data_IF_499895356787
#
_entry.id   IF_499895356787
#
_cell.length_a   1.000
_cell.length_b   1.000
_cell.length_c   1.000
_cell.angle_alpha   90.00
_cell.angle_beta   90.00
_cell.angle_gamma   90.00
#
_symmetry.space_group_name_H-M   'P 1'
#
loop_
_entity.id
_entity.type
_entity.pdbx_description
1 polymer ?
#
# COMPACT_ATOMS: atom_id res chain seq x y z
N UNK A 1 -2.02 -41.62 -23.29
CA UNK A 1 -1.86 -40.15 -23.44
C UNK A 1 -0.77 -40.17 -22.19
N UNK A 2 0.94 -40.02 -22.64
CA UNK A 2 1.74 -39.54 -21.65
C UNK A 2 0.99 -38.12 -20.89
N UNK A 3 1.21 -38.25 -19.82
CA UNK A 3 1.09 -36.59 -19.21
C UNK A 3 2.63 -36.33 -19.30
N UNK A 4 2.28 -34.72 -20.14
CA UNK A 4 3.24 -34.29 -20.71
C UNK A 4 4.21 -34.07 -19.03
N UNK A 5 5.81 -34.50 -19.48
CA UNK A 5 6.57 -33.99 -18.28
C UNK A 5 6.48 -32.45 -17.55
N UNK A 6 6.60 -32.34 -16.36
CA UNK A 6 6.40 -31.46 -15.64
C UNK A 6 7.96 -30.51 -15.76
N UNK A 7 7.75 -29.17 -16.05
CA UNK A 7 9.16 -28.49 -16.37
C UNK A 7 9.51 -28.31 -15.25
N UNK A 8 10.67 -28.62 -14.80
CA UNK A 8 11.40 -28.33 -13.63
C UNK A 8 12.66 -27.55 -13.76
N UNK A 9 13.08 -26.05 -13.76
CA UNK A 9 13.91 -25.13 -13.62
C UNK A 9 15.28 -25.81 -13.24
N UNK A 10 16.08 -25.60 -14.32
CA UNK A 10 17.86 -26.27 -13.92
C UNK A 10 18.51 -25.04 -13.62
N UNK A 11 19.35 -24.49 -12.61
CA UNK A 11 20.26 -23.64 -12.78
C UNK A 11 21.78 -24.23 -12.71
N UNK A 12 22.71 -23.55 -13.47
CA UNK A 12 21.84 -21.59 -13.65
C UNK A 12 21.16 -21.58 -14.85
N UNK A 13 20.23 -21.03 -15.34
CA UNK A 13 19.61 -20.69 -16.26
C UNK A 13 20.43 -20.79 -17.75
N UNK A 14 21.41 -20.55 -17.79
CA UNK A 14 22.50 -20.25 -18.89
C UNK A 14 24.10 -20.82 -18.38
N UNK A 15 24.53 -21.59 -19.25
CA UNK A 15 25.80 -21.93 -18.61
C UNK A 15 26.70 -20.67 -18.94
N UNK A 16 26.74 -19.81 -20.26
CA UNK A 16 27.24 -18.21 -20.22
C UNK A 16 26.45 -17.54 -20.02
N UNK A 17 27.23 -16.42 -19.35
CA UNK A 17 26.55 -15.23 -18.62
C UNK A 17 25.61 -14.56 -19.65
N UNK A 18 24.63 -14.40 -19.47
CA UNK A 18 23.61 -13.36 -20.01
C UNK A 18 22.99 -12.36 -19.65
N UNK A 19 23.37 -11.00 -20.25
CA UNK A 19 22.82 -9.49 -19.71
C UNK A 19 21.93 -9.48 -20.52
N UNK A 20 20.99 -8.60 -19.54
CA UNK A 20 19.23 -8.61 -19.72
C UNK A 20 19.21 -6.94 -19.58
N UNK A 21 18.43 -6.37 -20.21
CA UNK A 21 17.99 -4.61 -19.53
C UNK A 21 16.81 -4.95 -18.31
N UNK A 22 16.80 -3.80 -17.92
CA UNK A 22 15.70 -3.58 -16.73
C UNK A 22 15.57 -2.16 -16.34
N UNK A 23 14.12 -1.67 -16.11
CA UNK A 23 13.60 -0.60 -15.94
C UNK A 23 13.23 -0.30 -14.19
N UNK A 24 13.28 0.47 -13.48
CA UNK A 24 13.12 0.85 -12.01
C UNK A 24 12.68 2.11 -12.04
N UNK A 25 11.97 2.55 -11.36
CA UNK A 25 11.57 4.10 -10.66
C UNK A 25 12.26 4.33 -9.37
N UNK A 26 13.10 5.41 -8.63
CA UNK A 26 13.06 5.93 -7.76
C UNK A 26 13.75 5.28 -6.90
N UNK A 27 14.87 4.64 -7.70
CA UNK A 27 15.51 3.79 -6.54
C UNK A 27 16.76 4.03 -6.01
N UNK A 28 16.99 4.62 -4.96
CA UNK A 28 17.94 4.83 -4.40
C UNK A 28 19.19 3.78 -4.40
N UNK A 29 20.50 4.27 -5.25
CA UNK A 29 21.71 3.29 -5.22
C UNK A 29 21.77 2.69 -3.46
N UNK A 30 22.28 1.52 -3.06
CA UNK A 30 22.86 1.43 -1.62
C UNK A 30 24.06 2.47 -1.78
N UNK A 31 24.72 1.91 -0.50
CA UNK A 31 26.24 2.69 0.51
C UNK A 31 27.46 2.80 -0.10
N UNK A 32 27.36 1.64 -1.26
CA UNK A 32 28.53 1.71 -2.35
C UNK A 32 28.05 1.73 -3.67
N UNK A 33 27.25 2.84 -3.62
CA UNK A 33 26.75 3.08 -5.40
C UNK A 33 26.33 2.42 -6.04
N UNK A 34 25.52 0.99 -5.59
CA UNK A 34 25.17 -0.19 -6.46
C UNK A 34 23.89 0.01 -6.75
N UNK A 35 22.83 0.12 -7.29
CA UNK A 35 21.30 -0.22 -8.05
C UNK A 35 20.75 -1.73 -7.47
N UNK A 36 21.76 -2.93 -7.57
CA UNK A 36 21.06 -3.79 -6.94
C UNK A 36 20.88 -4.28 -5.53
N UNK A 37 20.22 -4.67 -4.89
CA UNK A 37 20.09 -5.35 -4.04
C UNK A 37 20.31 -6.37 -3.47
N UNK A 38 20.88 -6.99 -2.46
CA UNK A 38 21.49 -8.34 -2.13
C UNK A 38 20.38 -9.42 -2.78
N UNK A 39 19.22 -9.41 -2.66
CA UNK A 39 18.44 -10.23 -3.38
C UNK A 39 18.47 -10.27 -5.04
N UNK A 40 18.97 -9.51 -6.13
CA UNK A 40 19.71 -9.42 -7.46
C UNK A 40 21.12 -9.94 -7.58
N UNK A 41 21.50 -9.94 -6.30
CA UNK A 41 23.11 -9.99 -6.62
C UNK A 41 23.09 -11.80 -6.77
N UNK A 42 21.90 -12.32 -5.96
CA UNK A 42 21.78 -13.45 -5.32
C UNK A 42 21.36 -14.06 -6.35
N UNK A 43 20.49 -13.44 -7.32
CA UNK A 43 19.64 -13.96 -8.11
C UNK A 43 20.15 -14.04 -9.71
N UNK A 44 21.31 -13.52 -9.77
CA UNK A 44 22.41 -13.01 -10.86
C UNK A 44 23.44 -14.52 -10.44
N UNK A 45 24.06 -14.70 -9.47
CA UNK A 45 25.10 -16.03 -8.73
C UNK A 45 24.00 -16.90 -9.27
N UNK A 46 22.67 -17.34 -9.13
CA UNK A 46 22.23 -18.72 -8.89
C UNK A 46 21.66 -19.14 -10.49
N UNK A 47 21.39 -17.72 -11.81
CA UNK A 47 20.69 -17.81 -12.53
C UNK A 47 21.83 -17.81 -14.16
N UNK A 48 22.94 -16.87 -13.48
CA UNK A 48 23.81 -16.59 -14.61
C UNK A 48 23.10 -15.64 -15.16
N UNK A 49 22.09 -14.61 -15.53
CA UNK A 49 21.86 -13.61 -16.27
C UNK A 49 21.99 -12.14 -15.15
N UNK A 50 22.70 -11.24 -15.54
CA UNK A 50 23.14 -9.84 -15.04
C UNK A 50 21.78 -8.93 -15.77
N UNK A 51 21.40 -8.40 -14.72
CA UNK A 51 20.65 -7.06 -15.26
C UNK A 51 20.84 -5.69 -15.08
N UNK A 52 21.42 -5.17 -16.68
CA UNK A 52 21.50 -3.78 -16.53
C UNK A 52 20.27 -2.63 -16.36
N UNK A 53 20.43 -2.18 -15.20
CA UNK A 53 19.21 -1.65 -14.88
C UNK A 53 19.11 0.11 -15.06
N UNK A 54 17.99 0.33 -15.56
CA UNK A 54 17.97 1.90 -15.99
C UNK A 54 16.84 2.26 -14.99
N UNK A 55 17.41 3.39 -14.26
CA UNK A 55 16.53 3.78 -13.17
C UNK A 55 16.10 5.05 -13.46
N UNK A 56 14.88 5.49 -13.42
CA UNK A 56 14.15 6.57 -13.71
C UNK A 56 13.83 7.25 -13.05
N UNK A 57 14.13 8.35 -12.68
CA UNK A 57 14.02 9.68 -11.25
C UNK A 57 12.72 9.32 -10.83
N UNK A 58 11.52 9.53 -11.53
CA UNK A 58 10.47 9.98 -11.10
C UNK A 58 9.25 8.73 -12.05
N UNK A 59 7.96 8.73 -11.39
CA UNK A 59 7.24 8.06 -11.99
C UNK A 59 6.77 9.00 -13.41
N UNK A 60 6.82 10.30 -13.85
CA UNK A 60 6.60 11.43 -14.63
C UNK A 60 6.97 10.48 -16.34
N UNK A 61 8.55 10.50 -15.53
CA UNK A 61 9.49 9.85 -16.62
C UNK A 61 9.23 8.10 -17.54
N UNK A 62 8.36 7.31 -16.78
CA UNK A 62 8.05 6.14 -17.69
C UNK A 62 7.13 6.83 -19.22
N UNK A 63 6.15 7.35 -18.80
CA UNK A 63 5.28 7.17 -19.71
C UNK A 63 6.73 7.74 -21.12
N UNK A 64 7.18 8.70 -20.87
CA UNK A 64 8.28 9.15 -22.04
C UNK A 64 9.27 8.35 -22.50
N UNK A 65 10.03 7.49 -21.18
CA UNK A 65 10.58 6.23 -21.47
C UNK A 65 10.10 5.07 -22.49
N UNK A 66 8.95 4.90 -22.24
CA UNK A 66 8.19 3.90 -23.05
C UNK A 66 7.66 4.45 -24.14
N UNK A 67 7.78 5.65 -24.62
CA UNK A 67 7.76 6.04 -26.13
C UNK A 67 8.76 5.74 -26.99
N UNK A 68 9.82 5.71 -25.86
CA UNK A 68 10.80 5.92 -27.06
C UNK A 68 11.17 4.40 -27.76
N UNK A 69 12.16 3.68 -28.64
CA UNK A 69 12.45 2.80 -29.20
C UNK A 69 13.57 1.44 -28.75
N UNK A 70 13.98 2.38 -27.12
CA UNK A 70 14.52 1.42 -26.06
C UNK A 70 13.49 0.65 -25.34
N UNK A 71 13.42 -0.23 -25.48
CA UNK A 71 12.71 -1.09 -24.57
C UNK A 71 13.33 -2.00 -23.75
N UNK A 72 13.14 -2.16 -22.70
CA UNK A 72 13.91 -3.13 -21.29
C UNK A 72 13.30 -4.08 -21.58
N UNK A 73 14.16 -5.69 -21.38
CA UNK A 73 13.64 -6.84 -21.17
C UNK A 73 12.75 -7.07 -19.83
N UNK A 74 13.33 -6.19 -18.82
CA UNK A 74 12.54 -6.38 -17.50
C UNK A 74 11.55 -4.70 -16.93
N UNK A 75 10.32 -4.71 -16.39
CA UNK A 75 10.18 -3.59 -15.99
C UNK A 75 9.65 -4.13 -14.57
N UNK A 76 10.06 -3.29 -13.40
CA UNK A 76 10.33 -3.28 -12.07
C UNK A 76 9.30 -2.17 -11.53
N UNK A 77 8.66 -1.98 -12.13
CA UNK A 77 7.22 -1.07 -11.60
C UNK A 77 6.38 -1.12 -11.62
N UNK A 78 4.96 -0.79 -11.09
CA UNK A 78 3.66 -0.92 -11.34
C UNK A 78 3.24 0.45 -12.55
N UNK A 79 3.08 -0.24 -13.38
CA UNK A 79 2.49 0.43 -14.92
C UNK A 79 1.00 1.07 -14.50
N UNK A 80 0.99 2.57 -14.81
CA UNK A 80 -0.44 3.00 -14.62
C UNK A 80 -1.19 2.17 -15.81
N UNK A 81 -2.69 1.86 -15.54
CA UNK A 81 -3.68 1.06 -16.28
C UNK A 81 -3.42 1.50 -17.95
N UNK A 82 -3.34 3.01 -18.09
CA UNK A 82 -3.50 3.18 -19.02
C UNK A 82 -2.38 2.89 -20.05
N UNK A 83 -1.03 2.92 -19.47
CA UNK A 83 0.46 2.00 -20.39
C UNK A 83 -0.01 0.92 -20.46
N UNK A 84 -0.20 0.00 -19.47
CA UNK A 84 -0.88 -1.17 -19.81
C UNK A 84 -1.23 -1.57 -21.65
N UNK A 85 -2.53 -0.85 -21.25
CA UNK A 85 -3.71 -0.67 -22.26
C UNK A 85 -2.69 -0.35 -23.93
N UNK A 86 -1.71 1.07 -23.63
CA UNK A 86 -1.32 1.12 -24.97
C UNK A 86 -0.79 0.69 -25.61
N UNK A 87 0.48 0.14 -24.33
CA UNK A 87 1.47 -1.08 -25.18
C UNK A 87 1.33 -2.62 -24.64
N UNK A 88 0.99 -2.97 -23.76
CA UNK A 88 0.01 -4.35 -23.63
C UNK A 88 -1.13 -4.64 -24.66
N UNK A 89 -2.21 -4.07 -24.48
CA UNK A 89 -3.42 -4.32 -24.80
C UNK A 89 -3.63 -4.28 -26.94
N UNK A 90 -2.95 -3.05 -27.09
CA UNK A 90 -2.92 -1.91 -27.90
C UNK A 90 -2.02 -2.29 -28.84
N UNK A 91 -0.40 -1.90 -27.87
CA UNK A 91 0.92 -2.05 -28.94
C UNK A 91 1.14 -3.48 -28.86
N UNK A 92 0.89 -4.69 -28.18
CA UNK A 92 1.53 -5.92 -28.24
C UNK A 92 2.81 -6.23 -27.63
N UNK A 93 3.07 -5.54 -26.71
CA UNK A 93 4.73 -5.37 -26.59
C UNK A 93 5.05 -5.87 -24.94
N UNK A 94 3.88 -6.17 -24.45
CA UNK A 94 4.10 -7.17 -23.03
C UNK A 94 3.78 -8.72 -23.83
N UNK A 95 4.91 -9.32 -23.28
CA UNK A 95 4.71 -10.65 -22.89
C UNK A 95 3.35 -11.52 -22.06
N UNK A 96 2.47 -12.35 -22.60
CA UNK A 96 1.32 -12.34 -22.10
C UNK A 96 1.82 -14.07 -21.15
N UNK A 97 2.00 -14.12 -19.90
CA UNK A 97 2.97 -15.01 -19.32
C UNK A 97 1.86 -16.48 -19.33
N UNK A 98 0.49 -16.60 -19.92
CA UNK A 98 -0.62 -17.34 -19.76
C UNK A 98 0.00 -17.90 -21.08
N UNK A 99 0.69 -17.62 -21.96
CA UNK A 99 1.11 -18.71 -23.16
C UNK A 99 2.27 -19.09 -22.93
N UNK A 100 3.54 -19.08 -21.57
CA UNK A 100 4.24 -19.76 -20.98
C UNK A 100 4.33 -20.30 -19.83
N UNK A 101 2.86 -20.60 -19.02
CA UNK A 101 2.81 -21.46 -18.20
C UNK A 101 3.55 -22.79 -17.87
N UNK A 102 3.82 -23.52 -18.90
CA UNK A 102 4.19 -24.83 -19.10
C UNK A 102 5.82 -24.87 -18.67
N UNK A 103 6.62 -23.55 -18.86
CA UNK A 103 7.76 -23.47 -18.56
C UNK A 103 7.66 -22.14 -17.10
N UNK A 104 6.72 -21.98 -16.30
CA UNK A 104 6.68 -21.16 -15.42
C UNK A 104 5.68 -22.31 -13.92
N UNK A 105 6.29 -22.96 -13.50
CA UNK A 105 5.46 -23.88 -13.08
C UNK A 105 5.30 -23.47 -11.74
N UNK A 106 6.11 -22.18 -10.90
CA UNK A 106 5.43 -21.55 -9.74
C UNK A 106 4.09 -20.42 -10.17
N UNK A 107 3.93 -19.69 -11.18
CA UNK A 107 3.49 -19.29 -11.51
C UNK A 107 2.07 -19.80 -11.62
N UNK A 108 2.18 -21.24 -12.18
CA UNK A 108 1.09 -21.78 -12.52
C UNK A 108 0.06 -22.50 -11.70
N UNK A 109 1.12 -22.97 -10.51
CA UNK A 109 0.99 -23.07 -9.25
C UNK A 109 0.69 -22.46 -8.22
N UNK A 110 0.57 -20.95 -8.60
CA UNK A 110 0.06 -19.84 -7.76
C UNK A 110 -1.29 -19.64 -8.20
N UNK A 111 -1.66 -19.71 -9.65
CA UNK A 111 -3.03 -19.59 -9.96
C UNK A 111 -3.97 -20.57 -9.61
N UNK A 112 -3.15 -21.85 -9.50
CA UNK A 112 -3.86 -23.15 -9.04
C UNK A 112 -4.28 -23.04 -7.37
N UNK A 113 -3.39 -22.53 -6.71
CA UNK A 113 -3.63 -22.52 -5.15
C UNK A 113 -4.30 -21.17 -5.18
N UNK A 114 -4.59 -20.29 -5.70
CA UNK A 114 -5.34 -18.85 -5.34
C UNK A 114 -6.16 -18.60 -6.62
N UNK A 115 -7.22 -19.35 -7.41
CA UNK A 115 -7.75 -18.64 -8.20
C UNK A 115 -8.33 -17.37 -8.60
N UNK A 116 -8.55 -16.65 -7.67
CA UNK A 116 -8.93 -15.04 -7.55
C UNK A 116 -8.02 -14.36 -7.64
N UNK A 117 -6.64 -14.75 -7.73
CA UNK A 117 -5.65 -13.78 -8.49
C UNK A 117 -5.33 -14.17 -9.59
N UNK A 118 -5.63 -15.32 -10.53
CA UNK A 118 -5.61 -15.04 -12.10
C UNK A 118 -6.97 -13.88 -12.52
N UNK A 119 -7.86 -13.54 -12.18
CA UNK A 119 -9.01 -12.99 -12.52
C UNK A 119 -8.47 -11.38 -12.06
N UNK A 120 -7.65 -11.29 -10.98
CA UNK A 120 -7.31 -9.84 -10.71
C UNK A 120 -6.52 -9.56 -11.44
N UNK A 121 -5.48 -10.44 -12.16
CA UNK A 121 -4.35 -9.88 -12.90
C UNK A 121 -4.76 -10.00 -14.26
N UNK A 122 -5.81 -10.64 -14.63
CA UNK A 122 -6.12 -10.39 -16.30
C UNK A 122 -6.48 -9.15 -16.19
N UNK A 123 -5.93 -8.82 -17.69
CA UNK A 123 -6.54 -7.82 -18.39
C UNK A 123 -7.78 -7.65 -19.04
N UNK A 124 -8.47 -6.60 -19.98
CA UNK A 124 -9.70 -7.08 -20.72
C UNK A 124 -9.45 -8.10 -21.53
N UNK A 125 -8.72 -8.03 -22.61
CA UNK A 125 -8.55 -9.11 -23.43
C UNK A 125 -8.01 -9.99 -22.60
N UNK A 126 -8.23 -10.65 -21.56
CA UNK A 126 -7.69 -11.76 -20.69
C UNK A 126 -6.39 -12.30 -20.58
N UNK A 127 -5.60 -11.60 -21.19
CA UNK A 127 -4.35 -11.69 -21.06
C UNK A 127 -3.55 -11.06 -19.76
N UNK A 128 -1.99 -11.95 -18.93
CA UNK A 128 -1.72 -11.44 -17.79
C UNK A 128 -0.33 -10.55 -18.26
N UNK A 129 0.10 -9.57 -18.22
CA UNK A 129 1.45 -9.30 -18.33
C UNK A 129 2.21 -8.94 -17.24
N UNK A 130 1.67 -9.21 -15.91
CA UNK A 130 2.93 -9.10 -14.70
C UNK A 130 2.61 -10.01 -13.67
N UNK A 131 3.96 -10.15 -13.44
CA UNK A 131 3.35 -11.18 -11.79
C UNK A 131 3.48 -10.66 -10.96
N UNK A 132 3.34 -11.18 -9.50
CA UNK A 132 2.98 -10.02 -8.56
C UNK A 132 3.13 -11.55 -7.02
N UNK A 133 3.42 -10.91 -6.08
CA UNK A 133 3.90 -11.45 -5.02
C UNK A 133 2.32 -11.88 -4.01
N UNK A 134 1.68 -12.79 -3.69
CA UNK A 134 1.02 -13.38 -3.32
C UNK A 134 1.59 -13.27 -1.49
N UNK A 135 0.97 -12.68 -0.74
CA UNK A 135 1.04 -12.75 0.83
C UNK A 135 -0.12 -13.50 1.21
N UNK A 136 -0.12 -14.70 1.59
CA UNK A 136 -0.74 -15.72 2.43
C UNK A 136 -0.76 -14.93 3.44
N UNK A 137 -1.65 -14.73 4.50
CA UNK A 137 -1.55 -14.63 6.18
C UNK A 137 -2.69 -13.32 6.57
N UNK A 138 -2.79 -13.76 7.48
CA UNK A 138 -3.83 -12.61 7.99
C UNK A 138 -3.29 -11.18 8.55
N UNK A 139 -1.81 -11.29 9.04
CA UNK A 139 -1.16 -10.08 8.89
C UNK A 139 -1.12 -9.16 8.31
N UNK A 140 -1.07 -9.83 7.01
CA UNK A 140 -0.85 -8.91 5.50
C UNK A 140 -2.26 -8.16 5.29
N UNK A 141 -3.38 -8.72 5.63
CA UNK A 141 -4.81 -8.36 5.25
C UNK A 141 -5.31 -7.03 6.16
N UNK A 142 -3.88 -6.99 7.57
CA UNK A 142 -4.26 -6.21 8.42
C UNK A 142 -3.64 -4.81 8.29
N UNK A 143 -2.91 -4.33 7.61
CA UNK A 143 -1.80 -3.56 7.46
C UNK A 143 -2.28 -1.78 7.56
N UNK A 144 -3.55 -1.62 7.60
CA UNK A 144 -3.57 -0.40 7.50
C UNK A 144 -4.27 0.06 8.89
N UNK A 145 -3.24 0.15 9.94
CA UNK A 145 -3.87 0.44 11.45
C UNK A 145 -2.88 2.00 11.59
N UNK A 146 -3.94 3.13 12.26
CA UNK A 146 -4.04 4.18 12.47
C UNK A 146 -2.69 4.22 14.22
N UNK A 147 -1.75 4.81 13.55
CA UNK A 147 -0.60 4.46 14.46
C UNK A 147 -0.60 5.69 15.43
N UNK A 148 -0.51 5.77 16.81
CA UNK A 148 -0.37 6.91 17.43
C UNK A 148 0.98 6.93 18.50
N UNK A 149 0.84 8.27 18.41
CA UNK A 149 2.38 8.73 19.40
C UNK A 149 1.89 8.81 20.57
N UNK A 150 2.14 7.65 21.50
CA UNK A 150 2.21 7.42 22.84
C UNK A 150 2.89 8.88 23.57
N UNK A 151 3.98 9.29 23.42
CA UNK A 151 4.62 10.23 24.13
C UNK A 151 3.66 11.31 24.52
N UNK A 152 3.51 11.78 23.03
CA UNK A 152 2.04 12.98 23.35
C UNK A 152 1.10 13.02 23.34
N UNK A 153 0.57 11.56 23.76
CA UNK A 153 -0.89 11.51 24.48
C UNK A 153 -0.56 11.53 25.99
N UNK A 154 0.62 10.97 26.50
CA UNK A 154 1.24 11.13 27.99
C UNK A 154 1.13 12.71 28.38
N UNK A 155 2.10 13.26 27.45
CA UNK A 155 2.63 14.96 27.29
C UNK A 155 1.60 16.00 27.84
N UNK A 156 -0.24 15.20 27.16
CA UNK A 156 -1.41 15.74 27.24
C UNK A 156 -1.85 15.13 28.48
N UNK A 157 -1.33 14.30 29.15
CA UNK A 157 -2.16 13.38 30.55
C UNK A 157 -3.27 12.74 29.79
N UNK A 158 -3.14 12.04 28.55
CA UNK A 158 -4.01 11.10 28.03
C UNK A 158 -3.56 9.50 28.15
N UNK A 159 -4.18 8.79 28.63
CA UNK A 159 -3.52 7.90 29.44
C UNK A 159 -4.04 6.53 28.71
N UNK A 160 -4.90 6.31 28.00
CA UNK A 160 -5.92 5.86 27.34
C UNK A 160 -6.33 5.74 26.00
N UNK A 161 -6.11 5.24 24.79
CA UNK A 161 -6.34 4.72 23.83
C UNK A 161 -7.88 4.64 23.53
N UNK A 162 -8.24 5.85 22.39
CA UNK A 162 -9.58 5.99 22.00
C UNK A 162 -10.64 4.24 21.77
N UNK A 163 -11.53 4.24 22.19
CA UNK A 163 -12.35 2.91 21.73
C UNK A 163 -13.86 3.45 20.98
N UNK A 164 -13.79 4.28 21.20
CA UNK A 164 -14.94 5.51 20.43
C UNK A 164 -14.85 6.55 19.39
N UNK A 165 -15.48 6.63 18.49
CA UNK A 165 -15.47 7.91 17.78
C UNK A 165 -15.65 9.06 18.78
N UNK A 166 -16.40 8.89 19.89
CA UNK A 166 -16.84 9.92 20.23
C UNK A 166 -15.49 10.44 21.53
N UNK A 167 -14.86 9.48 22.18
CA UNK A 167 -13.38 9.01 23.00
C UNK A 167 -12.02 9.79 22.19
N UNK A 168 -12.17 9.63 20.58
CA UNK A 168 -11.07 10.10 19.50
C UNK A 168 -11.12 11.77 19.36
N UNK A 169 -12.91 12.16 19.00
CA UNK A 169 -12.96 13.34 19.42
C UNK A 169 -12.40 14.21 20.32
N UNK A 170 -12.75 13.86 21.48
CA UNK A 170 -12.31 14.44 22.85
C UNK A 170 -11.34 14.49 23.20
N UNK A 171 -9.92 13.75 22.73
CA UNK A 171 -8.61 13.56 22.77
C UNK A 171 -7.94 14.38 21.67
N UNK A 172 -8.55 14.19 20.64
CA UNK A 172 -7.91 15.81 19.62
C UNK A 172 -8.46 17.16 19.97
N UNK A 173 -9.74 17.13 20.95
CA UNK A 173 -9.64 18.70 21.55
C UNK A 173 -8.31 19.25 22.52
N UNK A 174 -8.45 17.63 23.57
CA UNK A 174 -7.45 17.65 24.60
C UNK A 174 -5.85 18.34 23.61
N UNK A 175 -5.69 17.20 23.20
CA UNK A 175 -4.01 17.75 22.06
C UNK A 175 -4.23 18.79 21.37
N UNK A 176 -5.39 19.38 20.92
CA UNK A 176 -5.01 21.08 20.52
C UNK A 176 -4.87 22.01 21.14
N UNK A 177 -5.99 22.19 22.29
CA UNK A 177 -5.89 22.78 23.29
C UNK A 177 -3.98 22.91 23.83
N UNK A 178 -3.32 21.87 24.25
CA UNK A 178 -2.30 21.52 25.25
C UNK A 178 -1.05 22.11 24.27
N UNK A 179 -1.45 21.65 22.67
CA UNK A 179 -0.22 21.55 21.88
C UNK A 179 -0.19 23.01 20.97
N UNK A 180 -1.50 23.41 20.61
CA UNK A 180 -2.13 24.48 19.97
C UNK A 180 -1.52 23.97 18.34
N UNK A 181 -1.86 22.50 17.88
CA UNK A 181 -1.59 22.06 16.47
C UNK A 181 -2.77 21.10 16.95
N UNK A 182 -3.29 20.85 15.29
CA UNK A 182 -4.28 19.72 15.15
C UNK A 182 -3.77 18.18 15.67
N UNK A 183 -4.21 17.47 16.31
CA UNK A 183 -3.68 15.98 16.83
C UNK A 183 -3.73 15.35 15.41
N UNK A 184 -4.32 14.97 14.56
CA UNK A 184 -4.65 14.30 13.46
C UNK A 184 -4.22 14.49 11.97
N UNK A 185 -3.66 13.62 11.54
CA UNK A 185 -3.49 14.01 10.10
C UNK A 185 -4.26 12.66 9.01
N UNK A 186 -5.05 12.59 8.13
CA UNK A 186 -5.57 11.83 7.80
C UNK A 186 -4.41 11.40 6.49
N UNK A 187 -4.78 9.99 6.15
CA UNK A 187 -3.95 10.11 4.47
C UNK A 187 -4.58 10.34 3.62
N UNK A 188 -3.80 10.98 2.80
CA UNK A 188 -4.44 11.44 1.39
C UNK A 188 -5.01 9.90 0.12
N UNK A 189 -4.50 8.91 0.15
CA UNK A 189 -4.70 7.81 -0.45
C UNK A 189 -5.83 7.42 -0.02
N UNK A 190 -7.10 7.66 -0.67
CA UNK A 190 -8.31 7.24 -0.01
C UNK A 190 -8.17 5.54 -0.39
N UNK A 191 -7.76 4.69 -1.33
CA UNK A 191 -7.80 3.63 -1.54
C UNK A 191 -6.81 2.51 -1.03
N UNK A 192 -5.51 3.37 -0.34
CA UNK A 192 -4.52 2.79 0.58
C UNK A 192 -4.56 2.62 2.13
N UNK A 193 -4.80 1.77 2.63
CA UNK A 193 -4.55 1.09 3.90
C UNK A 193 -4.96 2.40 5.00
N UNK A 194 -5.75 3.49 4.82
CA UNK A 194 -5.47 4.79 5.96
C UNK A 194 -6.88 4.69 6.63
N UNK A 195 -7.97 4.66 5.92
CA UNK A 195 -8.98 5.06 6.66
C UNK A 195 -10.44 3.76 6.84
N UNK A 196 -9.73 2.91 6.99
CA UNK A 196 -10.89 1.48 7.38
C UNK A 196 -11.11 1.51 8.73
N UNK A 197 -10.51 1.97 9.63
CA UNK A 197 -11.01 1.66 11.12
C UNK A 197 -12.13 3.05 11.27
N UNK A 198 -11.97 4.03 10.77
CA UNK A 198 -12.88 5.14 10.65
C UNK A 198 -14.05 5.27 10.32
N UNK A 199 -13.75 4.47 8.72
CA UNK A 199 -15.10 4.12 7.74
C UNK A 199 -15.71 2.71 8.59
N UNK A 200 -15.39 1.52 9.28
CA UNK A 200 -15.34 0.88 10.02
C UNK A 200 -16.60 1.42 11.18
N UNK A 201 -16.45 2.29 11.82
CA UNK A 201 -16.76 2.82 12.93
C UNK A 201 -18.25 4.00 12.07
N UNK A 202 -18.30 3.61 11.34
CA UNK A 202 -19.65 4.40 10.58
C UNK A 202 -20.43 2.83 9.77
N UNK A 203 -20.10 1.27 10.06
CA UNK A 203 -20.66 0.77 9.20
C UNK A 203 -20.35 0.58 7.97
N UNK A 204 -19.35 1.41 7.32
CA UNK A 204 -19.45 1.79 6.17
C UNK A 204 -17.85 1.22 5.66
N UNK A 205 -17.92 1.18 4.20
CA UNK A 205 -15.94 0.87 3.47
C UNK A 205 -15.98 1.75 2.47
N UNK A 206 -15.04 2.41 1.73
CA UNK A 206 -14.55 3.07 0.88
C UNK A 206 -14.53 3.14 -0.25
N UNK A 207 -15.42 2.37 -1.05
CA UNK A 207 -15.23 2.01 -2.05
C UNK A 207 -16.79 0.67 -2.43
N UNK A 208 -16.70 0.14 -4.37
CA UNK A 208 -17.67 -0.58 -4.46
C UNK A 208 -17.39 -1.89 -3.48
N UNK A 209 -18.29 -2.12 -2.11
CA UNK A 209 -18.36 -3.18 -1.76
C UNK A 209 -19.60 -4.36 -1.90
N UNK A 210 -19.65 -5.39 -1.21
CA UNK A 210 -20.78 -6.33 -1.39
C UNK A 210 -21.48 -6.44 -0.23
N UNK A 211 -22.77 -6.30 -0.14
CA UNK A 211 -23.28 -6.46 1.24
C UNK A 211 -23.01 -7.45 2.04
N UNK A 212 -23.07 -6.88 3.54
CA UNK A 212 -22.69 -8.10 4.52
C UNK A 212 -23.76 -9.30 4.77
N UNK A 213 -24.95 -9.13 3.93
CA UNK A 213 -25.97 -9.90 3.86
C UNK A 213 -26.37 -10.87 3.23
N UNK A 214 -25.04 -11.38 2.80
CA UNK A 214 -24.72 -12.75 2.19
C UNK A 214 -25.66 -12.86 1.18
N UNK A 215 -26.10 -12.29 0.21
CA UNK A 215 -27.01 -11.84 -1.07
C UNK A 215 -25.64 -11.44 -2.00
N UNK A 216 -24.69 -11.37 -1.92
CA UNK A 216 -23.57 -10.76 -2.73
C UNK A 216 -23.62 -9.81 -3.70
N UNK A 217 -24.96 -8.46 -3.35
CA UNK A 217 -25.20 -7.95 -3.72
C UNK A 217 -23.77 -6.57 -4.03
N UNK A 218 -23.55 -6.02 -4.90
CA UNK A 218 -23.04 -5.05 -5.16
C UNK A 218 -23.36 -3.65 -4.86
N UNK A 219 -22.85 -2.97 -3.89
CA UNK A 219 -23.03 -1.50 -3.14
C UNK A 219 -21.48 -0.75 -3.52
N UNK A 220 -22.26 0.95 -3.94
CA UNK A 220 -21.31 1.48 -4.36
C UNK A 220 -21.81 2.23 -2.85
N UNK A 221 -20.73 2.53 -1.81
CA UNK A 221 -20.58 2.85 -0.98
C UNK A 221 -20.76 4.49 -0.64
N UNK A 222 -20.39 5.16 -1.41
CA UNK A 222 -19.92 6.35 -1.43
C UNK A 222 -21.20 7.26 -1.57
N UNK A 223 -22.05 7.06 -1.72
CA UNK A 223 -23.66 7.23 -1.49
C UNK A 223 -24.74 6.80 -0.89
N UNK A 224 -23.92 5.61 0.00
CA UNK A 224 -24.46 5.70 1.46
C UNK A 224 -25.07 6.92 2.35
N UNK A 225 -25.57 6.30 3.41
CA UNK A 225 -25.68 7.54 4.48
C UNK A 225 -24.87 7.40 5.74
N UNK A 226 -24.38 5.90 5.70
CA UNK A 226 -23.17 5.53 6.85
C UNK A 226 -21.86 6.25 6.00
N UNK A 227 -21.69 6.56 4.58
CA UNK A 227 -20.79 7.76 4.43
C UNK A 227 -21.08 9.13 4.65
N UNK A 228 -22.02 9.55 4.31
CA UNK A 228 -22.58 11.10 4.76
C UNK A 228 -22.35 11.13 6.16
N UNK A 229 -22.32 10.45 7.31
CA UNK A 229 -22.18 10.33 8.11
C UNK A 229 -20.87 10.49 8.83
N UNK A 230 -19.87 9.40 7.61
CA UNK A 230 -18.14 9.79 8.11
C UNK A 230 -17.68 11.36 7.36
N UNK A 231 -18.42 11.60 6.06
CA UNK A 231 -17.78 12.96 6.31
C UNK A 231 -18.52 14.07 7.20
N UNK A 232 -19.74 13.74 7.63
CA UNK A 232 -20.22 14.68 8.60
C UNK A 232 -18.81 15.49 9.94
N UNK A 233 -18.57 13.90 10.21
CA UNK A 233 -17.56 13.57 11.22
C UNK A 233 -16.44 14.63 11.15
N UNK A 234 -15.71 13.82 9.86
CA UNK A 234 -14.77 14.31 9.29
C UNK A 234 -14.82 16.27 8.86
N UNK A 235 -15.88 16.98 8.51
CA UNK A 235 -15.99 18.06 8.09
C UNK A 235 -16.23 18.67 9.80
N UNK A 236 -16.51 18.07 10.45
CA UNK A 236 -16.18 18.61 12.18
C UNK A 236 -15.05 18.43 13.04
N UNK A 237 -14.39 17.60 12.51
CA UNK A 237 -12.64 17.83 12.44
C UNK A 237 -12.00 19.00 12.05
N UNK A 238 -12.29 18.90 10.51
CA UNK A 238 -11.65 19.73 10.17
C UNK A 238 -12.36 21.93 10.31
N UNK A 239 -13.35 22.01 10.21
CA UNK A 239 -14.02 23.27 10.79
C UNK A 239 -13.21 23.31 12.07
N UNK A 240 -13.35 22.23 13.11
CA UNK A 240 -12.74 22.67 14.81
C UNK A 240 -11.14 22.81 14.38
N UNK A 241 -10.44 22.10 13.68
CA UNK A 241 -9.12 22.20 13.43
C UNK A 241 -8.65 21.25 14.38
N UNK A 242 -9.23 20.38 13.85
CA UNK A 242 -8.51 18.71 14.92
C UNK A 242 -8.27 17.87 14.02
N UNK A 243 -8.26 18.39 12.82
CA UNK A 243 -7.75 17.27 11.54
C UNK A 243 -6.68 18.73 11.00
N UNK A 244 -5.05 18.07 10.11
CA UNK A 244 -4.75 19.04 9.70
C UNK A 244 -5.49 19.73 8.13
N UNK A 245 -5.42 20.74 7.97
CA UNK A 245 -5.66 21.06 7.08
C UNK A 245 -5.68 21.29 5.61
N UNK A 246 -4.12 20.76 5.68
CA UNK A 246 -3.66 20.42 4.03
C UNK A 246 -3.56 19.27 4.00
N UNK A 247 -4.31 18.16 4.66
CA UNK A 247 -4.54 16.53 4.43
C UNK A 247 -4.36 16.44 2.95
N UNK A 248 -5.16 17.04 2.73
CA UNK A 248 -5.37 16.80 0.79
C UNK A 248 -4.07 16.77 -0.02
N UNK A 249 -3.41 17.43 0.59
CA UNK A 249 -2.07 18.06 -0.56
C UNK A 249 -0.70 17.58 0.14
N UNK A 250 -0.91 17.49 1.02
CA UNK A 250 0.24 16.88 2.07
C UNK A 250 0.85 15.19 1.03
N UNK A 251 1.99 15.35 0.40
CA UNK A 251 2.70 14.32 0.48
C UNK A 251 3.23 13.57 1.52
N UNK A 252 3.50 12.00 1.25
CA UNK A 252 3.76 11.54 2.15
C UNK A 252 4.78 11.89 2.86
N UNK A 253 6.07 12.26 2.92
CA UNK A 253 7.57 12.58 3.23
C UNK A 253 6.78 13.73 4.53
N UNK A 254 6.35 14.98 3.92
CA UNK A 254 5.91 16.13 4.86
C UNK A 254 4.60 15.36 5.71
N UNK A 255 3.88 14.59 5.72
CA UNK A 255 3.04 13.31 6.53
C UNK A 255 4.25 13.41 7.59
N UNK A 256 5.26 12.47 7.32
CA UNK A 256 6.25 11.65 8.14
C UNK A 256 6.91 12.45 8.80
N UNK A 257 7.30 13.71 8.36
CA UNK A 257 8.00 14.71 9.37
C UNK A 257 7.05 15.74 10.17
N UNK A 258 5.81 15.89 9.68
CA UNK A 258 4.63 16.34 10.54
C UNK A 258 4.69 15.64 12.23
N UNK A 259 4.70 14.27 12.02
CA UNK A 259 4.61 13.08 12.59
C UNK A 259 5.76 13.26 14.20
N UNK A 260 6.75 13.64 13.31
CA UNK A 260 8.28 13.50 14.08
C UNK A 260 8.17 14.36 15.13
N UNK A 261 9.59 14.52 15.91
CA UNK A 261 9.87 14.57 17.66
C UNK A 261 9.22 15.49 17.71
N UNK A 262 9.52 17.08 17.10
CA UNK A 262 9.08 18.21 17.24
C UNK A 262 7.63 18.77 17.01
N UNK A 263 7.03 17.69 16.22
CA UNK A 263 5.72 18.25 15.80
C UNK A 263 4.68 17.37 16.87
N UNK A 264 3.54 18.25 17.36
CA UNK A 264 2.83 17.35 18.63
C UNK A 264 1.35 16.82 17.44
N UNK A 265 1.85 16.14 16.45
CA UNK A 265 0.63 15.58 16.13
C UNK A 265 0.42 14.30 16.56
N UNK A 266 -0.50 13.16 16.99
CA UNK A 266 -0.21 12.08 17.86
C UNK A 266 -0.99 11.01 17.30
N UNK A 267 -2.10 11.68 15.95
CA UNK A 267 -2.56 10.19 15.46
C UNK A 267 -2.56 10.37 13.68
N UNK A 268 -1.65 9.14 13.05
CA UNK A 268 -1.73 9.36 11.90
C UNK A 268 -2.26 8.50 11.27
N UNK A 269 -2.52 8.36 10.31
CA UNK A 269 -3.62 6.88 9.34
C UNK A 269 -2.33 6.00 8.61
N UNK A 270 -1.58 5.64 8.84
CA UNK A 270 -0.58 4.88 8.43
C UNK A 270 -0.38 3.30 8.33
N UNK A 271 0.05 3.07 7.14
CA UNK A 271 0.53 1.28 7.44
C UNK A 271 1.82 0.88 8.20
N UNK A 272 2.67 1.62 8.16
CA UNK A 272 4.08 1.36 8.80
C UNK A 272 4.65 2.48 9.25
N UNK A 273 4.58 2.44 10.74
CA UNK A 273 5.23 3.27 11.26
C UNK A 273 6.73 3.37 11.13
N UNK A 274 7.54 2.55 10.75
CA UNK A 274 8.87 2.46 10.17
C UNK A 274 9.04 3.70 8.91
N UNK A 275 8.14 3.96 8.58
CA UNK A 275 8.53 5.49 7.62
C UNK A 275 8.89 6.48 8.72
N UNK A 276 8.41 6.74 9.85
CA UNK A 276 9.21 7.65 10.23
C UNK A 276 10.42 7.55 10.42
N UNK A 277 11.60 8.06 10.52
CA UNK A 277 13.14 7.78 10.18
C UNK A 277 13.76 8.11 12.16
N UNK A 278 13.59 6.82 12.85
CA UNK A 278 14.41 6.66 13.97
C UNK A 278 15.46 8.15 14.55
N UNK A 279 15.63 8.63 13.38
CA UNK A 279 16.68 10.01 13.49
C UNK A 279 15.46 10.97 13.76
N UNK A 280 14.33 11.20 13.38
CA UNK A 280 13.87 11.58 13.52
C UNK A 280 12.42 12.07 14.92
N UNK A 281 12.74 10.72 15.73
CA UNK A 281 12.19 10.22 17.03
C UNK A 281 13.13 11.02 17.89
N UNK A 282 12.12 11.64 19.13
CA UNK A 282 13.11 12.19 20.09
C UNK A 282 13.95 10.77 21.00
N UNK A 283 15.24 11.48 21.35
CA UNK A 283 16.37 10.32 21.31
C UNK A 283 16.10 9.13 20.86
N UNK A 284 15.79 8.55 19.38
CA UNK A 284 15.82 7.68 18.13
C UNK A 284 15.07 6.57 19.00
N UNK A 285 14.10 6.77 19.89
CA UNK A 285 13.07 5.49 20.77
C UNK A 285 12.19 5.12 19.85
N UNK A 286 12.14 4.20 19.19
CA UNK A 286 10.68 3.55 18.24
C UNK A 286 9.87 3.35 19.35
N UNK A 287 9.87 3.32 21.36
CA UNK A 287 8.97 2.63 21.76
C UNK A 287 7.63 3.57 22.29
N UNK A 288 8.19 4.79 21.70
CA UNK A 288 7.17 6.52 21.31
C UNK A 288 6.29 5.84 20.54
N UNK A 289 6.45 4.97 19.23
CA UNK A 289 5.20 5.12 18.14
C UNK A 289 4.48 4.00 17.90
N UNK A 290 4.87 2.62 18.55
CA UNK A 290 4.63 1.33 18.40
C UNK A 290 3.09 0.81 18.51
N UNK A 291 2.04 1.84 19.21
CA UNK A 291 0.89 1.32 19.39
C UNK A 291 -0.37 1.88 18.03
N UNK A 292 -1.14 0.84 17.72
CA UNK A 292 -2.15 0.63 17.25
C UNK A 292 -3.04 1.30 17.56
N UNK A 293 -4.14 2.29 17.76
CA UNK A 293 -5.46 2.31 17.92
C UNK A 293 -6.17 0.89 17.44
N UNK A 294 -7.24 0.65 18.42
CA UNK A 294 -7.92 -0.83 18.11
C UNK A 294 -9.36 -0.12 17.31
N UNK A 295 -9.65 -0.59 16.26
CA UNK A 295 -10.96 -0.58 16.01
C UNK A 295 -11.99 0.15 16.67
N UNK A 296 -12.41 1.65 16.57
CA UNK A 296 -13.35 2.34 17.38
C UNK A 296 -14.74 2.55 16.69
N UNK A 297 -15.59 2.15 17.92
CA UNK A 297 -16.99 2.33 17.68
C UNK A 297 -17.91 3.43 17.82
N UNK A 298 -18.95 3.36 17.64
CA UNK A 298 -19.99 4.27 17.08
C UNK A 298 -21.29 4.23 17.45
N UNK A 299 -22.16 4.90 17.58
CA UNK A 299 -23.78 4.76 17.12
C UNK A 299 -23.98 3.75 16.16
N UNK A 300 -23.27 4.47 14.79
CA UNK A 300 -23.92 3.68 14.03
C UNK A 300 -22.79 2.08 13.64
N UNK A 301 -21.63 1.38 14.46
CA UNK A 301 -21.42 0.40 14.51
C UNK A 301 -20.71 0.09 15.35
N UNK A 302 -21.23 -0.99 16.29
CA UNK A 302 -20.65 -0.96 17.91
C UNK A 302 -20.08 -2.43 17.54
N UNK A 303 -19.51 -3.35 16.39
CA UNK A 303 -18.70 -4.46 16.04
C UNK A 303 -17.31 -4.31 16.24
N UNK A 304 -16.47 -3.00 16.77
CA UNK A 304 -15.24 -3.37 16.49
C UNK A 304 -14.66 -3.73 15.29
N UNK A 305 -15.41 -4.54 13.91
CA UNK A 305 -14.79 -5.29 13.09
C UNK A 305 -13.61 -4.32 12.57
N UNK A 306 -12.52 -4.55 11.74
CA UNK A 306 -11.83 -4.40 11.34
C UNK A 306 -12.40 -4.58 9.41
N UNK A 307 -12.39 -3.85 9.33
CA UNK A 307 -12.74 -3.53 7.81
C UNK A 307 -11.41 -4.61 6.77
N UNK A 308 -11.86 -5.48 7.12
CA UNK A 308 -10.88 -6.34 6.00
C UNK A 308 -11.00 -5.63 4.42
N UNK A 309 -9.86 -5.04 3.96
CA UNK A 309 -9.40 -5.09 2.52
C UNK A 309 -9.45 -6.17 2.24
N UNK A 310 -10.16 -6.29 1.88
CA UNK A 310 -10.31 -7.95 0.61
C UNK A 310 -9.40 -7.26 -0.83
#
# INVERSE_FOLDING_TARGET
VEEPEEYVPTYPISEEPITITGMVVGREPNKEGKMTRILWDTIEEYTNIHVEWVNLESPDAVATYLASSEWPDIIQYKLPKNLINDYGILGGRFVNFLDYLDIMPNLKKTFEDYPTTLAGMSQINGAVYSTFAVSGGTATSVVARPHVRTDVLEDAGITELPKTIDEFYEQLKVLKEKNGVPGFILGTEVNSDYAPMLFAAFGTLHQIGFDDDGTGKVTYTYTSDQMKHYYEFLHKLYDEELMHREWLTLDGTTKDQLCCAENKVAFITRSQAQRMKAENLKDGNWDYMSRCIPPLTSEYDSTQTLAGVI
#
